data_IF_578613184017
#
_entry.id   IF_578613184017
#
_cell.length_a   1.000
_cell.length_b   1.000
_cell.length_c   1.000
_cell.angle_alpha   90.00
_cell.angle_beta   90.00
_cell.angle_gamma   90.00
#
_symmetry.space_group_name_H-M   'P 1'
#
loop_
_entity.id
_entity.type
_entity.pdbx_description
1 polymer ?
#
# COMPACT_ATOMS: atom_id res chain seq x y z
N UNK A 1 -23.52 26.93 -41.92
CA UNK A 1 -22.42 27.78 -41.90
C UNK A 1 -21.57 28.27 -40.48
N UNK A 2 -22.75 28.88 -39.76
CA UNK A 2 -22.39 28.96 -38.63
C UNK A 2 -21.42 28.26 -37.61
N UNK A 3 -22.01 26.94 -37.83
CA UNK A 3 -20.94 25.89 -37.12
C UNK A 3 -20.04 24.81 -37.61
N UNK A 4 -19.52 25.32 -38.85
CA UNK A 4 -18.52 25.04 -39.21
C UNK A 4 -17.48 25.58 -39.08
N UNK A 5 -17.92 27.39 -39.31
CA UNK A 5 -16.76 28.22 -39.11
C UNK A 5 -16.16 28.33 -37.32
N UNK A 6 -17.57 27.49 -36.51
CA UNK A 6 -16.89 27.66 -35.33
C UNK A 6 -15.71 26.84 -35.03
N UNK A 7 -16.17 25.30 -35.38
CA UNK A 7 -15.36 24.57 -35.30
C UNK A 7 -13.81 24.64 -35.76
N UNK A 8 -14.00 24.91 -36.96
CA UNK A 8 -12.79 25.56 -37.55
C UNK A 8 -12.12 26.23 -37.05
N UNK A 9 -12.46 27.49 -36.62
CA UNK A 9 -11.41 28.31 -35.57
C UNK A 9 -10.98 27.80 -34.13
N UNK A 10 -12.08 27.27 -33.86
CA UNK A 10 -11.44 25.87 -32.54
C UNK A 10 -10.35 25.21 -32.85
N UNK A 11 -10.41 24.71 -34.04
CA UNK A 11 -9.44 23.74 -34.09
C UNK A 11 -8.05 24.32 -34.59
N UNK A 12 -8.19 25.64 -35.12
CA UNK A 12 -6.97 26.62 -36.09
C UNK A 12 -6.40 27.16 -34.50
N UNK A 13 -6.80 27.35 -33.31
CA UNK A 13 -6.63 28.31 -32.36
C UNK A 13 -5.87 27.06 -31.28
N UNK A 14 -6.37 25.60 -31.02
CA UNK A 14 -5.85 24.16 -30.15
C UNK A 14 -4.94 24.09 -31.08
N UNK A 15 -4.87 24.08 -32.09
CA UNK A 15 -3.47 23.12 -33.18
C UNK A 15 -2.35 24.12 -32.86
N UNK A 16 -2.27 25.70 -32.84
CA UNK A 16 -1.37 26.88 -32.44
C UNK A 16 -0.88 26.68 -30.95
N UNK A 17 -1.55 26.28 -30.16
CA UNK A 17 -1.66 25.93 -28.66
C UNK A 17 -0.98 24.95 -28.13
N UNK A 18 -1.22 23.90 -28.23
CA UNK A 18 -0.93 22.56 -28.25
C UNK A 18 -0.05 21.92 -29.18
N UNK A 19 0.59 20.60 -28.89
CA UNK A 19 1.40 20.05 -30.01
C UNK A 19 0.68 18.82 -30.78
N UNK A 20 -0.18 18.61 -29.95
CA UNK A 20 -1.31 17.11 -30.32
C UNK A 20 -2.75 18.09 -30.04
N UNK A 21 -4.08 17.77 -30.98
CA UNK A 21 -5.21 18.34 -30.83
C UNK A 21 -5.84 16.48 -31.03
N UNK A 22 -6.88 16.29 -30.05
CA UNK A 22 -7.76 15.40 -30.95
C UNK A 22 -9.28 15.38 -30.55
N UNK A 23 -10.01 15.31 -31.65
CA UNK A 23 -11.21 15.91 -31.89
C UNK A 23 -12.11 14.56 -31.39
N UNK A 24 -13.31 14.00 -30.96
CA UNK A 24 -14.27 13.33 -30.99
C UNK A 24 -15.32 13.68 -31.48
N UNK A 25 -16.04 12.55 -32.45
CA UNK A 25 -16.95 12.60 -32.72
C UNK A 25 -17.20 13.78 -34.79
N UNK A 26 -18.15 13.70 -34.88
CA UNK A 26 -18.26 14.02 -36.70
C UNK A 26 -17.64 13.71 -37.62
N UNK A 27 -17.18 12.65 -37.68
CA UNK A 27 -16.50 11.97 -38.94
C UNK A 27 -17.45 11.38 -39.04
N UNK A 28 -18.79 10.76 -39.44
CA UNK A 28 -19.86 9.96 -40.03
C UNK A 28 -20.31 10.44 -41.22
N UNK A 29 -21.25 9.72 -41.72
CA UNK A 29 -21.27 10.32 -43.16
C UNK A 29 -22.82 11.01 -43.30
N UNK A 30 -23.59 11.31 -41.93
CA UNK A 30 -24.60 12.18 -41.98
C UNK A 30 -24.23 13.67 -42.38
N UNK A 31 -25.11 14.56 -42.26
CA UNK A 31 -24.91 15.74 -42.91
C UNK A 31 -24.90 16.90 -41.35
N UNK A 32 -24.87 16.39 -40.29
CA UNK A 32 -24.14 16.96 -38.96
C UNK A 32 -22.72 16.79 -38.50
N UNK A 33 -22.37 15.38 -39.61
CA UNK A 33 -21.16 15.20 -39.72
C UNK A 33 -19.80 15.66 -40.46
N UNK A 34 -19.54 16.56 -39.54
CA UNK A 34 -18.84 18.06 -40.15
C UNK A 34 -17.01 18.24 -40.00
N UNK A 35 -16.80 17.75 -39.08
CA UNK A 35 -15.54 17.60 -38.37
C UNK A 35 -14.49 17.31 -39.62
N UNK A 36 -14.39 16.79 -40.47
CA UNK A 36 -13.49 17.06 -42.12
C UNK A 36 -13.62 18.42 -42.58
N UNK A 37 -14.92 18.53 -42.70
CA UNK A 37 -15.37 19.83 -43.50
C UNK A 37 -14.43 21.02 -42.36
N UNK A 38 -14.32 20.65 -41.42
CA UNK A 38 -14.16 21.91 -40.60
C UNK A 38 -12.42 21.99 -40.65
N UNK A 39 -11.85 20.86 -40.19
CA UNK A 39 -10.55 20.70 -40.47
C UNK A 39 -10.15 21.30 -41.63
N UNK A 40 -10.52 20.89 -42.76
CA UNK A 40 -10.21 21.52 -44.37
C UNK A 40 -9.92 22.88 -44.11
N UNK A 41 -11.26 23.43 -43.28
CA UNK A 41 -11.56 24.96 -43.15
C UNK A 41 -10.38 25.34 -42.64
N UNK A 42 -10.09 24.91 -41.29
CA UNK A 42 -9.45 25.20 -40.49
C UNK A 42 -7.56 25.78 -40.47
N UNK A 43 -7.46 24.87 -41.65
CA UNK A 43 -5.67 24.73 -42.04
C UNK A 43 -5.91 25.17 -43.89
N UNK A 44 -6.72 25.78 -44.12
CA UNK A 44 -7.18 26.31 -45.83
C UNK A 44 -6.38 24.98 -46.77
N UNK A 45 -6.92 23.69 -46.45
CA UNK A 45 -6.89 22.46 -47.07
C UNK A 45 -8.47 22.06 -47.94
N UNK A 46 -8.26 21.45 -49.31
CA UNK A 46 -9.23 21.23 -49.85
C UNK A 46 -9.93 19.76 -49.45
N UNK A 47 -11.46 19.45 -49.38
CA UNK A 47 -11.59 18.56 -48.83
C UNK A 47 -11.98 17.87 -50.22
N UNK A 48 -11.13 16.16 -50.06
CA UNK A 48 -11.17 16.02 -51.93
C UNK A 48 -11.69 14.17 -51.36
N UNK A 49 -11.45 13.30 -52.33
CA UNK A 49 -12.09 11.86 -52.30
C UNK A 49 -10.83 10.97 -52.02
N UNK A 50 -10.44 10.10 -50.63
CA UNK A 50 -9.55 9.24 -50.72
C UNK A 50 -10.05 8.14 -51.18
N UNK A 51 -8.94 7.28 -51.87
CA UNK A 51 -9.55 6.22 -53.07
C UNK A 51 -8.86 5.30 -51.93
N UNK A 52 -7.92 5.57 -50.59
CA UNK A 52 -7.42 4.48 -49.95
C UNK A 52 -8.56 3.73 -48.88
N UNK A 53 -9.33 5.05 -48.14
CA UNK A 53 -10.33 4.90 -47.55
C UNK A 53 -11.27 4.31 -47.91
N UNK A 54 -11.64 5.13 -49.57
CA UNK A 54 -12.94 4.47 -49.74
C UNK A 54 -12.99 3.18 -50.15
N UNK A 55 -11.48 2.59 -50.56
CA UNK A 55 -11.39 0.95 -50.76
C UNK A 55 -11.38 0.39 -49.01
N UNK A 56 -11.17 0.78 -48.31
CA UNK A 56 -11.14 0.13 -46.78
C UNK A 56 -12.51 0.59 -46.67
N UNK A 57 -13.60 1.67 -46.71
CA UNK A 57 -14.82 1.40 -46.17
C UNK A 57 -16.03 0.34 -47.25
N UNK A 58 -15.43 0.26 -48.41
CA UNK A 58 -16.15 -0.65 -49.26
C UNK A 58 -15.67 -2.14 -49.08
N UNK A 59 -14.73 -2.29 -48.46
CA UNK A 59 -14.43 -3.68 -47.73
C UNK A 59 -15.27 -3.96 -46.53
N UNK A 60 -15.34 -3.13 -45.25
CA UNK A 60 -15.90 -3.24 -44.17
C UNK A 60 -17.55 -2.86 -44.03
N UNK A 61 -18.22 -2.35 -45.33
CA UNK A 61 -19.29 -2.23 -45.49
C UNK A 61 -19.82 -2.47 -46.53
N UNK A 62 -19.71 -3.27 -47.26
CA UNK A 62 -19.90 -3.99 -48.92
C UNK A 62 -21.38 -3.73 -49.06
N UNK A 63 -21.66 -2.99 -50.45
CA UNK A 63 -22.92 -3.05 -50.67
C UNK A 63 -23.92 -1.60 -49.98
N UNK A 64 -23.40 -0.49 -49.92
CA UNK A 64 -23.99 0.84 -49.04
C UNK A 64 -23.27 1.74 -49.80
N UNK A 65 -24.41 2.71 -50.67
CA UNK A 65 -24.09 3.23 -51.46
C UNK A 65 -23.81 4.73 -51.43
N UNK A 66 -23.63 5.11 -50.21
CA UNK A 66 -22.95 6.80 -49.40
C UNK A 66 -21.29 6.33 -48.86
N UNK A 67 -20.94 5.52 -49.13
CA UNK A 67 -19.75 4.71 -48.72
C UNK A 67 -18.57 6.30 -49.15
N UNK A 68 -18.94 6.80 -50.00
CA UNK A 68 -18.15 8.22 -50.47
C UNK A 68 -18.07 9.30 -49.52
N UNK A 69 -19.01 9.63 -48.78
CA UNK A 69 -18.53 10.48 -47.93
C UNK A 69 -17.56 10.08 -46.52
N UNK A 70 -17.57 9.18 -46.64
CA UNK A 70 -16.49 8.95 -45.22
C UNK A 70 -15.32 8.58 -46.25
N UNK A 71 -14.91 8.84 -46.97
CA UNK A 71 -14.17 9.03 -47.82
C UNK A 71 -13.81 10.32 -48.15
N UNK A 72 -14.27 11.61 -48.29
CA UNK A 72 -14.50 12.63 -48.41
C UNK A 72 -13.34 13.28 -47.13
N UNK A 73 -12.09 13.12 -47.17
CA UNK A 73 -11.70 14.09 -46.29
C UNK A 73 -10.84 14.91 -46.18
N UNK A 74 -9.73 15.84 -45.72
CA UNK A 74 -8.94 16.32 -45.97
C UNK A 74 -7.94 16.21 -46.53
N UNK A 75 -7.13 17.27 -47.54
CA UNK A 75 -5.91 16.73 -48.31
C UNK A 75 -5.16 17.58 -48.37
N UNK A 76 -3.39 17.35 -48.61
CA UNK A 76 -2.82 16.43 -47.59
C UNK A 76 -3.34 15.36 -45.99
N UNK A 77 -3.95 14.61 -46.02
CA UNK A 77 -3.92 13.77 -44.93
C UNK A 77 -3.02 12.16 -44.40
N UNK A 78 -2.87 11.75 -43.85
CA UNK A 78 -2.02 10.88 -43.10
C UNK A 78 -3.57 9.73 -42.98
N UNK A 79 -3.36 8.39 -43.44
CA UNK A 79 -4.39 7.36 -42.95
C UNK A 79 -4.00 6.46 -41.90
N UNK A 80 -4.40 6.62 -40.47
CA UNK A 80 -4.58 5.64 -39.54
C UNK A 80 -4.85 4.41 -39.54
N UNK A 81 -4.70 2.98 -39.89
CA UNK A 81 -5.36 2.13 -39.85
C UNK A 81 -5.42 1.56 -38.34
N UNK A 82 -6.42 0.80 -38.00
CA UNK A 82 -6.60 0.28 -36.63
C UNK A 82 -6.32 -0.84 -36.22
N UNK A 83 -5.90 -1.94 -36.27
CA UNK A 83 -5.98 -3.61 -36.16
C UNK A 83 -7.03 -3.98 -34.78
N UNK A 84 -8.30 -3.89 -35.37
CA UNK A 84 -9.29 -4.05 -34.28
C UNK A 84 -10.95 -4.54 -35.39
N UNK A 85 -11.28 -5.62 -34.87
CA UNK A 85 -12.64 -6.07 -35.10
C UNK A 85 -13.71 -5.59 -35.27
N UNK A 86 -13.39 -4.28 -34.50
CA UNK A 86 -14.49 -2.88 -34.86
C UNK A 86 -13.53 -2.11 -35.48
N UNK A 87 -13.28 -1.91 -36.37
CA UNK A 87 -12.27 -0.97 -37.28
C UNK A 87 -12.79 0.45 -37.83
N UNK A 88 -12.52 1.59 -37.63
CA UNK A 88 -12.88 2.60 -37.70
C UNK A 88 -11.25 3.61 -38.26
N UNK A 89 -11.05 3.66 -39.77
CA UNK A 89 -9.64 4.43 -39.58
C UNK A 89 -9.81 6.04 -39.19
N UNK A 90 -8.92 5.88 -38.54
CA UNK A 90 -8.21 7.68 -38.13
C UNK A 90 -7.57 9.02 -38.92
N UNK A 91 -8.31 9.66 -39.42
CA UNK A 91 -7.56 10.52 -40.16
C UNK A 91 -6.79 11.54 -39.34
N UNK A 92 -5.13 12.04 -39.69
CA UNK A 92 -4.45 12.86 -38.95
C UNK A 92 -4.25 13.88 -39.75
N UNK A 93 -4.40 15.08 -39.95
CA UNK A 93 -3.50 16.11 -40.56
C UNK A 93 -2.43 16.99 -39.84
N UNK A 94 -2.11 17.67 -40.13
CA UNK A 94 -0.85 18.61 -39.18
C UNK A 94 -0.34 17.45 -37.68
N UNK A 95 -1.50 18.26 -36.75
CA UNK A 95 -1.11 17.74 -35.35
C UNK A 95 -2.79 17.38 -34.39
N UNK A 96 -3.36 17.21 -35.83
CA UNK A 96 -5.26 16.58 -35.33
C UNK A 96 -5.49 15.74 -35.63
N UNK A 97 -5.74 14.48 -34.72
CA UNK A 97 -6.42 13.55 -34.55
C UNK A 97 -7.85 13.44 -34.49
N UNK A 98 -8.57 12.62 -35.59
CA UNK A 98 -9.75 12.85 -36.23
C UNK A 98 -10.34 11.34 -35.22
N UNK A 99 -10.75 11.60 -34.11
CA UNK A 99 -11.33 9.95 -33.75
C UNK A 99 -13.05 10.34 -34.16
N UNK A 100 -13.35 8.74 -34.13
CA UNK A 100 -15.04 8.53 -34.24
C UNK A 100 -15.32 8.87 -32.25
N UNK A 101 -16.73 9.58 -32.49
CA UNK A 101 -17.27 9.76 -31.56
C UNK A 101 -18.07 8.69 -30.78
N UNK A 102 -18.12 7.70 -30.69
CA UNK A 102 -18.91 6.30 -30.50
C UNK A 102 -17.62 5.80 -29.30
N UNK A 103 -17.89 5.12 -28.06
CA UNK A 103 -16.63 4.54 -27.89
C UNK A 103 -16.27 3.03 -28.18
N UNK A 104 -16.95 2.87 -28.76
CA UNK A 104 -16.86 1.17 -29.51
C UNK A 104 -15.55 1.50 -30.25
N UNK A 105 -15.61 2.54 -31.35
CA UNK A 105 -14.49 2.96 -32.07
C UNK A 105 -13.40 3.65 -31.63
N UNK A 106 -13.95 4.54 -30.64
CA UNK A 106 -12.90 5.27 -29.96
C UNK A 106 -12.04 4.80 -29.31
N UNK A 107 -12.26 3.88 -28.59
CA UNK A 107 -11.21 3.22 -27.38
C UNK A 107 -10.07 2.65 -28.39
N UNK A 108 -9.75 1.87 -29.48
CA UNK A 108 -9.24 0.73 -30.24
C UNK A 108 -8.60 2.12 -30.97
N UNK A 109 -8.98 2.88 -31.46
CA UNK A 109 -8.27 3.92 -31.89
C UNK A 109 -7.33 4.75 -31.05
N UNK A 110 -7.29 5.08 -29.68
CA UNK A 110 -6.98 5.88 -28.53
C UNK A 110 -6.18 4.84 -28.30
N UNK A 111 -6.12 3.48 -28.24
CA UNK A 111 -4.94 2.59 -27.53
C UNK A 111 -3.88 2.31 -29.12
N UNK A 112 -4.21 2.47 -30.15
CA UNK A 112 -3.42 2.90 -31.81
C UNK A 112 -2.58 3.86 -31.83
N UNK A 113 -3.30 5.19 -31.51
CA UNK A 113 -2.55 6.74 -31.23
C UNK A 113 -1.51 6.26 -30.24
N UNK A 114 -1.65 6.02 -28.76
CA UNK A 114 -1.12 6.15 -27.73
C UNK A 114 0.24 5.50 -28.21
N UNK A 115 0.29 4.69 -29.24
CA UNK A 115 1.37 4.04 -29.21
C UNK A 115 2.70 4.59 -30.20
N UNK A 116 2.02 5.86 -30.84
CA UNK A 116 2.41 6.56 -32.12
C UNK A 116 2.97 7.99 -31.18
N UNK A 117 2.12 8.94 -29.95
CA UNK A 117 3.10 9.43 -29.04
C UNK A 117 4.04 9.61 -28.51
N UNK A 118 5.34 10.45 -29.36
CA UNK A 118 6.30 10.28 -28.79
C UNK A 118 6.62 11.45 -27.29
N UNK A 119 7.75 11.70 -27.06
CA UNK A 119 8.03 12.76 -25.49
C UNK A 119 7.60 12.15 -24.44
N UNK A 120 6.49 11.61 -23.94
CA UNK A 120 5.59 11.39 -22.64
C UNK A 120 6.73 10.60 -22.25
N UNK A 121 6.63 10.84 -20.32
CA UNK A 121 7.03 9.86 -19.41
C UNK A 121 5.86 9.28 -19.47
N UNK A 122 6.22 8.20 -19.16
CA UNK A 122 4.58 7.42 -18.86
C UNK A 122 4.26 7.76 -17.14
N UNK A 123 2.76 8.15 -17.32
CA UNK A 123 2.53 7.93 -16.22
C UNK A 123 2.17 7.00 -15.06
N UNK A 124 2.91 7.07 -13.67
CA UNK A 124 2.70 5.73 -12.70
C UNK A 124 1.17 6.23 -12.03
N UNK A 125 0.29 4.98 -11.64
CA UNK A 125 -0.66 5.30 -10.95
C UNK A 125 -0.20 4.03 -9.35
N UNK A 126 -1.22 4.71 -8.52
CA UNK A 126 -0.75 3.66 -7.37
C UNK A 126 -2.21 4.17 -6.60
N UNK A 127 -2.91 3.31 -5.87
CA UNK A 127 -4.01 3.83 -5.11
C UNK A 127 -4.03 2.74 -3.44
N UNK A 128 -4.43 3.68 -2.68
CA UNK A 128 -4.87 3.18 -1.34
C UNK A 128 -6.33 2.82 -1.11
N UNK A 129 -6.48 2.18 -0.46
CA UNK A 129 -8.30 1.99 -0.03
C UNK A 129 -8.49 2.02 1.54
N UNK A 130 -8.34 3.62 1.81
CA UNK A 130 -8.84 3.04 3.13
C UNK A 130 -10.26 3.40 4.00
N UNK A 131 -10.41 2.66 5.07
CA UNK A 131 -11.85 2.72 5.60
C UNK A 131 -11.83 4.13 6.40
N UNK A 132 -12.05 5.12 6.16
CA UNK A 132 -12.38 6.07 6.27
C UNK A 132 -12.92 7.23 5.32
N UNK A 133 -13.51 8.42 5.87
CA UNK A 133 -14.01 9.51 5.28
C UNK A 133 -13.00 9.96 4.90
N UNK A 134 -13.32 10.85 3.71
CA UNK A 134 -12.24 12.47 3.32
C UNK A 134 -11.90 13.36 4.34
N UNK A 135 -13.37 13.38 5.30
CA UNK A 135 -12.39 14.54 6.12
C UNK A 135 -11.69 14.10 7.38
N UNK A 136 -11.39 12.69 7.34
CA UNK A 136 -10.54 12.20 8.65
C UNK A 136 -9.23 12.19 7.52
N UNK A 137 -8.80 12.21 6.18
CA UNK A 137 -8.10 11.95 5.54
C UNK A 137 -7.07 13.92 5.29
N UNK A 138 -8.06 14.67 5.00
CA UNK A 138 -7.62 16.20 4.82
C UNK A 138 -6.01 16.64 5.41
N UNK A 139 -6.39 16.90 7.10
CA UNK A 139 -5.02 16.87 7.57
C UNK A 139 -3.69 15.92 7.55
N UNK A 140 -4.31 14.85 7.44
CA UNK A 140 -2.89 13.68 6.70
C UNK A 140 -1.94 13.97 5.30
N UNK A 141 -3.30 14.19 4.65
CA UNK A 141 -2.68 14.53 3.00
C UNK A 141 -2.10 15.64 2.80
N UNK A 142 -2.85 16.74 3.47
CA UNK A 142 -2.26 18.25 3.40
C UNK A 142 -0.92 18.32 3.79
N UNK A 143 -0.52 17.47 5.32
CA UNK A 143 0.58 17.67 5.40
C UNK A 143 2.02 16.81 4.16
N UNK A 144 1.08 15.68 3.97
CA UNK A 144 1.99 14.75 2.95
C UNK A 144 2.52 15.88 1.26
N UNK A 145 1.24 16.20 0.90
CA UNK A 145 1.58 16.75 -0.24
C UNK A 145 2.49 18.04 -0.28
N UNK A 146 2.44 18.90 1.03
CA UNK A 146 3.69 19.51 1.46
C UNK A 146 5.31 19.26 1.64
N UNK A 147 5.13 18.03 1.82
CA UNK A 147 6.45 17.06 2.37
C UNK A 147 6.92 16.82 0.29
N UNK A 148 5.97 16.70 -0.09
CA UNK A 148 6.28 15.72 -1.84
C UNK A 148 6.31 16.95 -2.81
N UNK A 149 6.32 18.24 -2.37
CA UNK A 149 6.46 19.60 -3.22
C UNK A 149 6.35 18.86 -4.71
N UNK A 150 5.18 18.67 -4.87
CA UNK A 150 4.27 18.80 -5.96
C UNK A 150 5.02 17.58 -7.15
N UNK A 151 5.69 16.73 -6.77
CA UNK A 151 6.13 15.83 -7.23
C UNK A 151 4.86 14.41 -7.66
N UNK A 152 3.96 14.23 -6.79
CA UNK A 152 3.25 13.59 -6.99
C UNK A 152 1.68 14.66 -6.52
N UNK A 153 0.85 14.27 -7.38
CA UNK A 153 -0.30 14.32 -7.37
C UNK A 153 -1.19 13.48 -6.94
N UNK A 154 -1.82 13.75 -5.68
CA UNK A 154 -2.39 12.80 -4.57
C UNK A 154 -4.23 13.69 -4.78
N UNK A 155 -5.11 12.76 -5.06
CA UNK A 155 -6.30 12.54 -4.78
C UNK A 155 -7.14 11.95 -3.86
N UNK A 156 -8.30 12.56 -3.27
CA UNK A 156 -8.53 11.37 -2.21
C UNK A 156 -10.26 11.55 -3.49
N UNK A 157 -10.95 9.96 -3.15
CA UNK A 157 -12.35 9.82 -3.44
C UNK A 157 -13.07 9.00 -3.00
N UNK A 158 -14.22 9.31 -2.34
CA UNK A 158 -15.37 8.33 -1.18
C UNK A 158 -15.97 7.64 -2.42
N UNK A 159 -15.82 6.27 -1.84
CA UNK A 159 -16.54 5.09 -2.84
C UNK A 159 -17.80 4.68 -1.96
N UNK A 160 -18.68 5.58 -2.03
CA UNK A 160 -19.99 4.98 -1.38
C UNK A 160 -20.89 4.05 -2.14
N UNK A 161 -20.56 3.49 -3.10
CA UNK A 161 -21.36 2.27 -3.33
C UNK A 161 -21.38 0.64 -3.31
N UNK A 162 -20.06 0.61 -2.21
CA UNK A 162 -19.63 -0.42 -1.38
C UNK A 162 -20.33 -0.93 -0.14
N UNK A 163 -20.61 -1.96 0.17
CA UNK A 163 -21.02 -2.84 1.42
C UNK A 163 -20.17 -1.86 2.50
N UNK A 164 -19.02 -1.82 2.36
CA UNK A 164 -18.82 -0.77 3.41
C UNK A 164 -17.98 0.21 2.82
N UNK A 165 -18.18 1.61 3.30
CA UNK A 165 -17.97 2.68 2.36
C UNK A 165 -16.14 3.44 2.95
N UNK A 166 -15.58 3.59 1.73
CA UNK A 166 -14.21 3.78 2.15
C UNK A 166 -13.80 4.71 1.24
N UNK A 167 -12.43 5.54 0.92
CA UNK A 167 -12.06 6.90 0.68
C UNK A 167 -10.60 5.65 -0.12
N UNK A 168 -11.01 5.82 -1.70
CA UNK A 168 -9.70 5.89 -2.29
C UNK A 168 -8.60 7.48 -2.27
N UNK A 169 -7.71 6.81 -1.87
CA UNK A 169 -6.58 7.69 -2.20
C UNK A 169 -6.28 7.12 -3.35
N UNK A 170 -5.64 8.26 -4.69
CA UNK A 170 -5.19 8.03 -5.59
C UNK A 170 -3.51 8.73 -5.50
N UNK A 171 -2.55 7.91 -6.06
CA UNK A 171 -1.12 8.73 -6.61
C UNK A 171 -0.41 8.75 -7.75
N UNK A 172 -0.57 9.96 -8.67
CA UNK A 172 0.11 10.07 -9.58
C UNK A 172 1.59 10.87 -10.04
N UNK A 173 2.15 10.24 -10.67
CA UNK A 173 3.93 10.78 -11.27
C UNK A 173 4.56 9.68 -12.09
N UNK A 174 6.05 10.00 -11.43
CA UNK A 174 6.85 8.51 -11.93
C UNK A 174 6.33 7.70 -11.00
N UNK A 175 7.42 6.32 -11.63
CA UNK A 175 7.16 5.37 -10.37
C UNK A 175 7.81 5.48 -9.38
N UNK A 176 9.08 6.02 -9.44
CA UNK A 176 10.05 6.34 -8.45
C UNK A 176 8.97 7.13 -7.15
N UNK A 177 8.78 8.48 -7.66
CA UNK A 177 8.79 9.37 -6.64
C UNK A 177 6.90 9.05 -6.18
N UNK A 178 6.01 8.14 -7.03
CA UNK A 178 4.51 7.42 -6.34
C UNK A 178 5.42 6.10 -5.50
N UNK A 179 5.81 5.57 -5.45
CA UNK A 179 6.47 4.43 -5.09
C UNK A 179 6.78 4.95 -3.47
N UNK A 180 7.69 6.24 -2.94
CA UNK A 180 8.30 6.57 -2.49
C UNK A 180 6.80 7.29 -1.64
N UNK A 181 6.10 8.48 -2.05
CA UNK A 181 5.13 8.78 -1.47
C UNK A 181 4.21 8.13 -1.11
N UNK A 182 4.00 6.53 -1.91
CA UNK A 182 2.66 5.47 -0.74
C UNK A 182 3.76 5.11 0.42
N UNK A 183 4.53 5.02 -0.20
CA UNK A 183 5.09 4.43 1.69
C UNK A 183 5.62 5.65 2.58
N UNK A 184 5.44 6.15 2.58
CA UNK A 184 5.30 7.67 3.13
C UNK A 184 3.69 7.94 4.08
N UNK A 185 3.20 7.55 2.70
CA UNK A 185 1.31 7.47 3.40
C UNK A 185 1.13 6.61 3.94
N UNK A 186 1.61 5.22 3.80
CA UNK A 186 1.23 4.01 4.67
C UNK A 186 1.70 4.37 6.25
N UNK A 187 2.84 5.24 6.20
CA UNK A 187 3.44 5.39 7.79
C UNK A 187 2.55 5.98 8.71
N UNK A 188 1.93 7.33 7.66
CA UNK A 188 1.14 8.56 8.53
C UNK A 188 -0.47 7.56 8.73
N UNK A 189 -0.89 7.19 7.77
CA UNK A 189 -2.58 6.65 7.76
C UNK A 189 -2.30 5.36 8.35
N UNK A 190 -4.00 5.50 9.26
CA UNK A 190 -3.75 4.40 10.08
C UNK A 190 -3.52 3.27 9.61
N UNK A 191 -2.84 2.32 9.81
CA UNK A 191 -2.57 1.11 9.19
C UNK A 191 -3.67 0.35 9.10
N UNK A 192 -4.48 0.10 10.22
CA UNK A 192 -5.60 -1.03 10.67
C UNK A 192 -6.81 -0.74 9.58
N UNK A 193 -6.63 0.54 9.45
CA UNK A 193 -8.04 0.85 8.37
C UNK A 193 -7.45 0.99 6.68
N UNK A 194 -6.57 0.54 5.90
CA UNK A 194 -6.06 -0.12 5.03
C UNK A 194 -6.53 -1.44 4.44
N UNK A 195 -7.38 -1.12 3.69
CA UNK A 195 -8.19 -2.34 3.05
C UNK A 195 -7.36 -3.45 1.82
N UNK A 196 -6.40 -2.46 1.10
CA UNK A 196 -5.91 -3.26 -0.09
C UNK A 196 -4.29 -3.34 0.63
N UNK A 197 -4.15 -3.14 1.61
CA UNK A 197 -2.82 -3.45 2.93
C UNK A 197 -1.80 -4.86 2.28
N UNK A 198 -0.97 -4.56 1.01
CA UNK A 198 -0.17 -5.88 0.59
C UNK A 198 1.00 -5.15 1.01
N UNK A 199 1.29 -4.00 1.66
CA UNK A 199 2.61 -3.65 2.10
C UNK A 199 3.35 -4.02 2.75
N UNK A 200 4.83 -4.36 2.12
CA UNK A 200 5.62 -4.97 3.88
C UNK A 200 6.50 -4.16 4.13
N UNK A 201 7.14 -4.61 5.32
CA UNK A 201 8.09 -4.07 6.13
C UNK A 201 8.95 -3.46 5.34
N UNK A 202 9.40 -2.17 4.71
CA UNK A 202 10.04 -1.51 4.06
C UNK A 202 11.34 -0.89 4.57
N UNK A 203 12.44 -0.13 3.74
CA UNK A 203 13.64 0.38 4.52
C UNK A 203 12.93 1.83 4.99
N UNK A 204 11.72 1.97 4.26
CA UNK A 204 10.87 3.43 4.89
C UNK A 204 11.19 3.53 6.39
N UNK A 205 10.01 2.74 6.80
CA UNK A 205 9.17 2.13 8.50
C UNK A 205 11.11 1.91 9.13
N UNK A 206 12.35 1.27 8.17
CA UNK A 206 13.47 1.28 9.14
C UNK A 206 14.53 2.55 8.87
N UNK A 207 14.68 3.20 8.44
CA UNK A 207 15.49 4.57 7.92
C UNK A 207 13.79 5.53 9.18
N UNK A 208 13.02 5.57 9.08
CA UNK A 208 12.46 6.25 10.79
C UNK A 208 12.71 5.77 11.89
N UNK A 209 12.61 4.13 12.20
CA UNK A 209 13.20 3.81 13.64
C UNK A 209 14.34 4.15 13.88
N UNK A 210 15.50 4.17 12.81
CA UNK A 210 17.06 4.49 12.52
C UNK A 210 17.25 5.94 13.50
N UNK A 211 16.44 6.74 12.35
CA UNK A 211 16.36 8.54 12.93
C UNK A 211 15.67 8.96 14.33
N UNK A 212 14.64 8.23 14.98
CA UNK A 212 14.26 8.08 15.99
C UNK A 212 14.93 7.85 17.27
N UNK A 213 15.94 6.88 16.85
CA UNK A 213 17.17 5.89 17.88
C UNK A 213 17.50 7.15 18.25
N UNK A 214 18.20 7.70 17.37
CA UNK A 214 19.50 9.28 18.03
C UNK A 214 19.51 9.89 19.08
N UNK A 215 17.35 9.89 19.29
CA UNK A 215 17.02 11.10 20.42
C UNK A 215 16.36 9.83 21.36
N UNK A 216 16.15 8.57 21.28
CA UNK A 216 15.28 7.97 22.19
C UNK A 216 16.30 6.78 22.84
N UNK A 217 17.04 7.03 23.55
CA UNK A 217 18.31 6.12 24.16
C UNK A 217 17.59 4.54 24.50
N UNK A 218 16.08 4.39 24.89
CA UNK A 218 15.69 3.44 25.29
C UNK A 218 15.53 1.74 24.15
N UNK A 219 15.53 2.95 22.79
CA UNK A 219 15.02 2.33 21.23
C UNK A 219 16.19 1.79 20.79
N UNK A 220 17.48 2.91 20.96
CA UNK A 220 18.69 2.64 20.36
C UNK A 220 19.28 2.10 21.37
N UNK A 221 19.01 1.79 22.53
CA UNK A 221 19.85 0.60 23.62
C UNK A 221 19.41 -0.45 22.99
N UNK A 222 18.40 -0.86 22.18
CA UNK A 222 17.35 -2.18 21.86
C UNK A 222 18.23 -2.60 20.85
N UNK A 223 18.09 -1.67 20.00
CA UNK A 223 18.87 -1.77 18.34
C UNK A 223 20.25 -2.49 18.64
N UNK A 224 21.08 -1.77 19.80
CA UNK A 224 22.53 -1.97 19.87
C UNK A 224 22.34 -3.41 20.29
N UNK A 225 21.28 -3.87 21.04
CA UNK A 225 21.50 -5.20 21.76
C UNK A 225 21.23 -5.90 20.45
N UNK A 226 20.50 -5.79 19.63
CA UNK A 226 20.18 -6.69 18.49
C UNK A 226 21.11 -6.75 17.68
N UNK A 227 21.49 -5.90 17.25
CA UNK A 227 22.68 -5.46 16.51
C UNK A 227 24.08 -6.32 17.16
N UNK A 228 24.48 -6.47 18.50
CA UNK A 228 25.43 -7.57 18.43
C UNK A 228 24.89 -8.49 18.73
N UNK A 229 23.51 -9.08 18.55
CA UNK A 229 22.93 -10.37 18.65
C UNK A 229 23.29 -10.68 17.23
N UNK A 230 23.20 -9.74 16.43
CA UNK A 230 23.54 -10.20 15.00
C UNK A 230 24.84 -10.28 14.80
N UNK A 231 25.78 -9.76 15.35
CA UNK A 231 27.67 -10.38 15.33
C UNK A 231 27.81 -11.48 16.24
N UNK A 232 26.86 -11.82 17.26
CA UNK A 232 27.21 -13.15 17.80
C UNK A 232 26.75 -14.22 17.37
N UNK A 233 25.61 -14.14 16.54
CA UNK A 233 24.57 -15.95 15.84
C UNK A 233 24.45 -15.23 14.27
N UNK A 234 24.84 -16.13 13.62
CA UNK A 234 24.26 -15.89 12.34
C UNK A 234 23.06 -16.02 12.32
N UNK A 235 22.16 -15.58 11.49
CA UNK A 235 20.77 -15.46 10.58
C UNK A 235 19.73 -16.63 10.94
N UNK A 236 20.72 -17.90 10.46
CA UNK A 236 19.96 -19.17 10.68
C UNK A 236 20.36 -19.83 12.32
N UNK A 237 21.07 -18.81 13.35
CA UNK A 237 20.84 -19.61 14.21
C UNK A 237 20.14 -19.03 15.22
N UNK A 238 19.37 -17.42 14.69
CA UNK A 238 18.34 -17.26 15.64
C UNK A 238 17.07 -17.45 14.89
N UNK A 239 16.22 -17.47 16.32
CA UNK A 239 14.52 -17.26 16.26
C UNK A 239 14.09 -16.23 17.33
N UNK A 240 12.60 -15.41 16.98
CA UNK A 240 12.33 -14.85 17.23
C UNK A 240 10.85 -16.05 18.73
N UNK A 241 10.53 -15.50 19.58
CA UNK A 241 9.95 -15.89 20.07
C UNK A 241 8.33 -14.65 20.20
N UNK A 242 7.50 -14.88 18.95
CA UNK A 242 6.72 -14.66 18.64
C UNK A 242 4.94 -14.44 18.93
N UNK A 243 4.05 -14.14 20.04
CA UNK A 243 2.97 -14.42 20.64
C UNK A 243 1.89 -13.47 20.09
N UNK A 244 2.17 -12.75 19.16
CA UNK A 244 1.36 -11.51 19.11
C UNK A 244 0.76 -10.38 20.10
N UNK A 245 0.89 -10.59 20.84
CA UNK A 245 1.35 -9.70 22.35
C UNK A 245 1.99 -8.12 21.93
N UNK A 246 1.85 -7.28 22.55
CA UNK A 246 1.75 -5.90 22.29
C UNK A 246 3.68 -5.53 22.48
N UNK A 247 4.44 -6.37 23.27
CA UNK A 247 5.73 -6.47 23.81
C UNK A 247 6.65 -7.17 22.78
N UNK A 248 6.34 -7.97 22.07
CA UNK A 248 6.60 -9.05 21.38
C UNK A 248 6.80 -8.61 19.80
N UNK A 249 5.67 -7.74 19.69
CA UNK A 249 5.31 -6.75 18.78
C UNK A 249 6.25 -5.71 18.33
N UNK A 250 6.77 -4.98 19.57
CA UNK A 250 7.78 -4.10 19.54
C UNK A 250 8.98 -4.44 19.11
N UNK A 251 9.48 -5.63 19.82
CA UNK A 251 10.56 -7.32 19.78
C UNK A 251 10.81 -7.05 18.12
N UNK A 252 10.08 -7.52 17.29
CA UNK A 252 9.53 -8.16 16.30
C UNK A 252 9.83 -7.07 15.17
N UNK A 253 9.36 -5.88 15.43
CA UNK A 253 9.48 -4.30 14.24
C UNK A 253 11.05 -3.82 14.34
N UNK A 254 11.95 -4.11 15.63
CA UNK A 254 12.89 -3.51 15.99
C UNK A 254 14.16 -4.93 15.51
N UNK A 255 13.40 -5.70 15.17
CA UNK A 255 14.21 -6.94 14.88
C UNK A 255 14.11 -6.92 13.36
N UNK A 256 12.99 -6.58 12.87
CA UNK A 256 13.20 -6.48 11.10
C UNK A 256 13.56 -5.57 11.50
N UNK A 257 13.98 -4.05 11.65
CA UNK A 257 14.68 -2.93 11.43
C UNK A 257 16.05 -3.73 11.20
N UNK A 258 16.87 -4.13 12.20
CA UNK A 258 18.49 -4.34 11.89
C UNK A 258 17.92 -5.89 10.87
N UNK A 259 17.01 -6.67 10.72
CA UNK A 259 17.54 -7.48 9.66
C UNK A 259 17.27 -6.65 8.05
N UNK A 260 16.41 -6.15 8.02
CA UNK A 260 16.52 -5.16 6.60
C UNK A 260 17.52 -4.52 6.51
N UNK A 261 18.66 -3.93 7.94
CA UNK A 261 20.05 -3.15 7.19
C UNK A 261 21.20 -4.03 6.93
N UNK A 262 20.77 -5.33 7.41
CA UNK A 262 21.34 -6.12 7.20
C UNK A 262 21.52 -6.70 5.98
N UNK A 263 20.35 -6.88 5.06
CA UNK A 263 19.36 -7.56 3.96
C UNK A 263 19.35 -9.40 3.81
N UNK A 264 18.70 -9.69 5.54
CA UNK A 264 18.22 -10.40 6.23
C UNK A 264 17.27 -10.77 5.20
N UNK A 265 16.81 -12.05 4.64
CA UNK A 265 16.17 -12.51 3.58
C UNK A 265 14.45 -12.44 4.64
N UNK A 266 14.71 -13.21 5.84
CA UNK A 266 13.53 -13.98 6.63
C UNK A 266 13.88 -13.77 7.74
N UNK A 267 12.93 -13.71 8.15
CA UNK A 267 12.84 -14.14 9.90
C UNK A 267 12.53 -15.21 10.84
N UNK A 268 13.22 -16.26 11.71
CA UNK A 268 12.19 -17.24 11.77
C UNK A 268 11.63 -16.85 13.42
N UNK A 269 10.52 -17.42 13.34
CA UNK A 269 9.46 -17.05 14.64
C UNK A 269 9.12 -18.36 15.01
N UNK A 270 9.39 -17.98 16.75
CA UNK A 270 8.23 -19.58 16.79
C UNK A 270 7.57 -19.00 17.43
N UNK A 271 6.21 -19.82 17.27
CA UNK A 271 4.96 -19.31 17.86
C UNK A 271 4.09 -20.82 18.55
N UNK A 272 4.32 -20.38 19.41
CA UNK A 272 3.41 -21.50 21.03
C UNK A 272 2.01 -21.24 20.82
N UNK A 273 1.20 -22.20 20.32
CA UNK A 273 0.03 -22.14 20.33
C UNK A 273 -0.95 -22.83 21.09
N UNK A 274 -1.51 -22.28 21.83
CA UNK A 274 -2.38 -22.88 23.19
C UNK A 274 -3.90 -22.34 22.73
N UNK A 275 -4.86 -22.34 23.61
CA UNK A 275 -6.28 -21.71 23.72
C UNK A 275 -6.05 -20.00 23.24
N UNK A 276 -6.01 -19.76 22.42
CA UNK A 276 -5.69 -18.39 22.22
C UNK A 276 -6.94 -17.69 21.39
N UNK A 277 -6.99 -16.54 21.39
CA UNK A 277 -8.04 -15.84 20.99
C UNK A 277 -7.93 -15.63 19.72
N UNK A 278 -9.08 -15.61 18.86
CA UNK A 278 -9.43 -15.75 17.33
C UNK A 278 -8.46 -14.16 16.71
N UNK A 279 -8.61 -12.92 17.46
CA UNK A 279 -7.73 -11.57 17.01
C UNK A 279 -6.39 -11.96 17.13
N UNK A 280 -5.77 -12.57 18.13
CA UNK A 280 -4.61 -12.50 18.63
C UNK A 280 -3.98 -13.70 17.06
N UNK A 281 -4.65 -14.97 17.04
CA UNK A 281 -4.52 -15.63 15.38
C UNK A 281 -4.14 -14.63 14.39
N UNK A 282 -5.19 -13.99 13.84
CA UNK A 282 -5.84 -13.28 12.61
C UNK A 282 -4.41 -12.24 12.86
N UNK A 283 -4.17 -11.78 13.87
CA UNK A 283 -2.62 -10.68 14.36
C UNK A 283 -1.50 -11.33 13.55
N UNK A 284 -1.45 -12.45 14.57
CA UNK A 284 -0.36 -13.60 14.20
C UNK A 284 0.28 -13.62 12.85
N UNK A 285 -1.40 -13.88 11.91
CA UNK A 285 -1.05 -14.21 10.19
C UNK A 285 -0.97 -12.57 9.45
N UNK A 286 -1.67 -11.69 10.54
CA UNK A 286 -1.26 -10.64 9.68
C UNK A 286 0.24 -9.56 9.57
N UNK A 287 0.70 -10.19 10.83
CA UNK A 287 2.25 -9.85 11.42
C UNK A 287 3.36 -10.53 10.27
N UNK A 288 2.98 -11.98 10.29
CA UNK A 288 3.54 -12.54 9.55
C UNK A 288 3.50 -12.56 7.63
N UNK A 289 2.70 -11.72 7.47
CA UNK A 289 2.85 -11.62 6.07
C UNK A 289 3.50 -9.67 5.59
N UNK A 290 3.14 -8.93 7.00
CA UNK A 290 3.63 -7.68 6.61
C UNK A 290 4.87 -7.71 6.90
N UNK A 291 5.99 -8.68 7.71
CA UNK A 291 7.33 -8.48 8.06
C UNK A 291 8.32 -9.91 7.39
N UNK A 292 6.90 -10.96 6.83
CA UNK A 292 7.88 -11.84 5.56
C UNK A 292 8.34 -13.01 6.83
N UNK A 293 7.58 -13.58 7.68
CA UNK A 293 8.15 -14.27 8.27
C UNK A 293 8.06 -15.84 8.34
N UNK A 294 9.13 -16.80 8.43
CA UNK A 294 8.92 -17.85 8.70
C UNK A 294 8.56 -18.60 10.10
N UNK A 295 7.28 -18.81 10.04
CA UNK A 295 6.40 -19.17 11.63
C UNK A 295 7.03 -20.98 11.74
N UNK A 296 7.12 -21.10 13.29
CA UNK A 296 7.15 -22.71 13.23
C UNK A 296 6.12 -22.57 14.59
N UNK A 297 5.11 -23.44 13.99
CA UNK A 297 3.73 -23.52 15.65
C UNK A 297 3.97 -24.66 15.96
N UNK A 298 4.01 -24.46 17.05
CA UNK A 298 3.84 -25.77 18.02
C UNK A 298 2.98 -25.84 18.96
N UNK A 299 2.04 -26.86 19.35
CA UNK A 299 0.67 -26.87 20.42
C UNK A 299 1.35 -27.87 21.61
N UNK A 300 2.45 -27.16 22.48
CA UNK A 300 2.69 -27.67 23.66
C UNK A 300 3.82 -26.72 24.80
N UNK A 301 4.05 -27.00 25.55
CA UNK A 301 4.51 -26.46 26.73
C UNK A 301 5.39 -25.81 26.56
N UNK A 302 5.98 -24.62 26.82
CA UNK A 302 7.21 -23.75 26.05
C UNK A 302 8.61 -24.62 26.09
N UNK A 303 8.49 -25.56 27.39
CA UNK A 303 9.60 -26.17 27.78
C UNK A 303 10.06 -27.47 26.44
N UNK A 304 9.00 -28.45 26.62
CA UNK A 304 8.75 -29.35 25.29
C UNK A 304 9.14 -28.72 23.88
N UNK A 305 8.00 -27.48 23.56
CA UNK A 305 8.48 -26.62 21.99
C UNK A 305 9.79 -26.64 22.09
N UNK A 306 10.64 -25.70 22.91
CA UNK A 306 12.15 -25.49 22.08
C UNK A 306 12.56 -26.88 22.64
N UNK A 307 12.45 -27.63 23.51
CA UNK A 307 13.09 -28.82 23.32
C UNK A 307 12.89 -29.99 22.05
N UNK A 308 11.85 -29.66 21.29
CA UNK A 308 11.70 -30.52 20.04
C UNK A 308 12.07 -29.44 18.97
N UNK A 309 12.11 -28.07 19.14
CA UNK A 309 12.53 -27.10 18.15
C UNK A 309 13.73 -27.34 17.86
N UNK A 310 14.49 -27.32 19.02
CA UNK A 310 16.31 -27.30 19.01
C UNK A 310 16.72 -28.72 18.29
N UNK A 311 15.65 -30.34 18.65
CA UNK A 311 16.03 -31.76 18.07
C UNK A 311 15.68 -31.18 16.39
N UNK A 312 14.95 -30.31 15.76
CA UNK A 312 14.48 -30.34 14.59
C UNK A 312 15.56 -29.64 14.07
N UNK A 313 16.22 -28.46 14.62
CA UNK A 313 16.81 -27.34 14.21
C UNK A 313 18.17 -27.35 14.95
N UNK A 314 18.73 -28.42 14.85
CA UNK A 314 20.27 -28.08 15.86
C UNK A 314 21.18 -26.91 15.69
N UNK A 315 21.05 -26.37 14.81
CA UNK A 315 21.84 -24.72 14.14
C UNK A 315 21.35 -23.63 15.54
N UNK A 316 19.98 -23.41 15.83
CA UNK A 316 19.57 -22.35 16.66
C UNK A 316 20.18 -22.82 18.09
N UNK A 317 20.74 -21.16 18.55
CA UNK A 317 21.82 -20.71 19.73
C UNK A 317 21.11 -19.69 20.20
N UNK A 318 20.26 -18.97 19.31
CA UNK A 318 19.99 -17.78 20.28
C UNK A 318 18.41 -17.49 19.90
N UNK A 319 17.41 -17.00 20.82
CA UNK A 319 16.18 -16.69 20.70
C UNK A 319 15.68 -15.08 21.17
N UNK A 320 15.12 -14.22 20.63
CA UNK A 320 14.77 -13.05 20.68
C UNK A 320 13.83 -12.77 21.35
N UNK A 321 13.13 -12.42 22.85
CA UNK A 321 12.10 -12.44 23.18
C UNK A 321 11.59 -10.82 23.54
N UNK A 322 10.23 -10.53 23.75
CA UNK A 322 9.61 -9.97 23.84
C UNK A 322 9.50 -9.59 25.68
N UNK A 323 10.32 -10.14 26.75
CA UNK A 323 9.97 -9.86 28.06
C UNK A 323 10.68 -8.44 28.66
N UNK A 324 9.92 -7.73 29.71
CA UNK A 324 10.30 -6.72 30.26
C UNK A 324 10.58 -6.71 32.03
N UNK A 325 11.13 -6.27 31.84
CA UNK A 325 11.35 -5.95 34.08
C UNK A 325 9.69 -5.76 34.28
N UNK A 326 9.91 -6.80 35.13
CA UNK A 326 8.44 -6.91 35.80
C UNK A 326 7.75 -7.72 35.46
N UNK A 327 7.78 -8.53 34.69
CA UNK A 327 7.21 -9.52 33.82
C UNK A 327 7.47 -11.05 34.61
N UNK A 328 6.57 -11.99 34.84
CA UNK A 328 6.57 -12.94 35.69
C UNK A 328 8.43 -13.73 34.94
N UNK A 329 8.90 -14.28 36.02
CA UNK A 329 10.31 -14.84 35.73
C UNK A 329 11.66 -13.61 35.04
N UNK A 330 11.43 -12.19 35.37
CA UNK A 330 12.85 -11.33 34.71
C UNK A 330 13.23 -10.86 35.73
N UNK A 331 13.78 -11.31 36.93
CA UNK A 331 14.06 -10.73 37.94
C UNK A 331 15.61 -10.90 37.74
N UNK A 332 15.99 -11.99 37.43
CA UNK A 332 17.68 -12.06 37.09
C UNK A 332 18.38 -12.01 35.64
N UNK A 333 17.15 -11.44 34.89
CA UNK A 333 17.17 -11.63 33.40
C UNK A 333 18.28 -10.12 33.15
N UNK A 334 19.47 -10.58 32.16
CA UNK A 334 20.47 -9.47 31.48
C UNK A 334 19.77 -9.22 30.29
N UNK A 335 20.33 -8.15 29.05
CA UNK A 335 20.13 -8.27 27.67
C UNK A 335 20.35 -9.78 27.34
N UNK A 336 21.46 -10.60 27.30
CA UNK A 336 21.94 -11.67 27.02
C UNK A 336 21.65 -12.65 28.41
N UNK A 337 21.27 -13.98 28.13
CA UNK A 337 21.06 -14.66 29.50
C UNK A 337 20.72 -16.22 28.96
N UNK A 338 22.05 -16.85 29.25
CA UNK A 338 21.58 -18.56 29.15
C UNK A 338 20.64 -19.03 29.62
N UNK A 339 19.48 -19.97 28.86
CA UNK A 339 18.06 -20.53 29.45
C UNK A 339 18.79 -21.40 30.81
N UNK A 340 17.77 -21.39 32.09
CA UNK A 340 18.42 -22.28 33.17
C UNK A 340 18.72 -23.40 33.02
N UNK A 341 19.80 -23.99 33.92
CA UNK A 341 20.14 -25.72 33.35
C UNK A 341 18.97 -26.60 32.81
N UNK A 342 17.79 -26.40 33.59
CA UNK A 342 17.15 -27.55 33.26
C UNK A 342 16.21 -27.33 32.15
N UNK A 343 16.42 -26.03 31.12
CA UNK A 343 15.78 -26.18 30.58
C UNK A 343 16.67 -25.97 28.65
N UNK A 344 16.35 -26.47 27.57
CA UNK A 344 16.79 -26.43 26.27
C UNK A 344 17.88 -25.41 26.41
N UNK A 345 19.00 -25.71 25.82
CA UNK A 345 20.40 -24.79 26.06
C UNK A 345 20.20 -23.68 24.93
N UNK A 346 20.09 -22.56 24.87
CA UNK A 346 20.06 -21.69 24.15
C UNK A 346 20.69 -19.82 24.77
N UNK A 347 21.12 -19.18 24.26
CA UNK A 347 21.10 -17.65 24.37
C UNK A 347 19.73 -16.70 24.51
N UNK A 348 18.93 -16.07 25.48
CA UNK A 348 18.07 -15.48 25.41
C UNK A 348 18.63 -14.16 25.05
N UNK A 349 17.33 -13.68 24.43
CA UNK A 349 18.06 -12.29 23.73
C UNK A 349 17.06 -11.29 24.56
N UNK A 350 17.14 -10.10 25.50
CA UNK A 350 16.42 -9.06 26.17
C UNK A 350 16.11 -8.09 26.04
N UNK A 351 15.91 -7.35 24.28
CA UNK A 351 16.17 -6.00 23.75
C UNK A 351 15.60 -4.92 24.26
N UNK A 352 14.21 -5.73 24.93
CA UNK A 352 13.18 -4.73 25.61
C UNK A 352 12.83 -4.66 27.14
N UNK A 353 13.98 -4.99 27.77
CA UNK A 353 13.69 -5.35 29.28
C UNK A 353 13.66 -4.43 30.25
N UNK A 354 14.13 -3.20 29.53
CA UNK A 354 14.21 -1.91 30.36
C UNK A 354 13.18 -1.21 30.25
N UNK A 355 12.26 -1.37 28.67
CA UNK A 355 11.09 -0.60 28.38
C UNK A 355 10.10 -0.52 29.44
N UNK A 356 9.84 0.22 29.62
CA UNK A 356 8.05 0.52 30.57
C UNK A 356 6.93 0.13 29.79
N UNK A 357 5.56 -0.04 30.26
CA UNK A 357 4.27 0.15 29.52
C UNK A 357 4.00 0.55 28.75
N UNK A 358 4.62 2.31 29.49
CA UNK A 358 4.72 3.75 28.39
C UNK A 358 5.33 3.57 27.08
N UNK A 359 6.96 3.20 27.30
CA UNK A 359 7.55 3.16 26.40
C UNK A 359 6.83 2.19 25.22
N UNK A 360 6.34 0.75 25.41
CA UNK A 360 5.73 0.13 24.51
C UNK A 360 4.60 0.83 23.50
N UNK A 361 3.85 1.59 24.38
CA UNK A 361 2.53 1.73 23.92
C UNK A 361 2.75 3.10 22.90
N UNK A 362 3.65 3.92 23.41
CA UNK A 362 3.95 5.46 22.85
C UNK A 362 4.72 5.35 21.65
N UNK A 363 5.78 4.09 21.27
CA UNK A 363 6.74 3.00 20.66
C UNK A 363 5.61 2.67 19.08
N UNK A 364 4.19 1.80 19.67
CA UNK A 364 3.28 1.53 18.93
C UNK A 364 2.86 2.17 18.09
N UNK A 365 2.52 3.48 18.92
CA UNK A 365 0.87 4.62 18.64
C UNK A 365 1.55 5.07 17.54
N UNK A 366 3.09 5.82 17.86
CA UNK A 366 4.07 6.80 17.25
C UNK A 366 4.34 6.32 15.77
N UNK A 367 4.76 4.88 15.63
CA UNK A 367 5.04 4.49 14.53
C UNK A 367 4.04 3.39 13.62
N UNK A 368 2.59 3.65 14.31
CA UNK A 368 1.73 3.19 13.31
C UNK A 368 1.96 1.51 13.11
N UNK A 369 2.14 0.75 14.23
CA UNK A 369 2.63 -0.47 14.13
C UNK A 369 1.20 -1.04 14.61
N UNK A 370 0.41 -1.58 13.97
CA UNK A 370 -0.57 -2.58 13.79
C UNK A 370 -0.31 -3.65 15.62
N UNK A 371 -1.01 -3.69 16.04
CA UNK A 371 -1.54 -4.61 17.34
C UNK A 371 -2.61 -5.47 17.27
N UNK A 372 -2.34 -6.06 18.14
CA UNK A 372 -4.15 -7.48 18.63
C UNK A 372 -5.14 -5.96 18.63
N UNK A 373 -6.08 -6.68 18.38
CA UNK A 373 -7.09 -5.36 18.34
C UNK A 373 -8.16 -5.78 19.70
N UNK A 374 -7.28 -6.74 20.37
CA UNK A 374 -8.10 -6.93 22.00
C UNK A 374 -7.58 -6.05 22.98
N UNK A 375 -6.71 -5.39 22.26
CA UNK A 375 -6.15 -3.84 23.31
C UNK A 375 -6.99 -3.04 23.34
N UNK A 376 -7.30 -2.86 22.02
CA UNK A 376 -8.73 -1.60 21.92
C UNK A 376 -9.76 -1.82 22.66
N UNK A 377 -9.78 -3.38 23.18
CA UNK A 377 -11.22 -3.83 23.90
C UNK A 377 -11.00 -3.79 25.31
N UNK A 378 -10.36 -3.21 25.75
CA UNK A 378 -9.31 -2.76 27.19
C UNK A 378 -8.68 -4.01 27.85
N UNK A 379 -7.76 -5.08 27.34
CA UNK A 379 -7.02 -5.90 27.29
C UNK A 379 -5.75 -5.56 27.41
N UNK A 380 -5.04 -5.72 28.30
CA UNK A 380 -3.18 -4.93 29.39
C UNK A 380 -2.94 -6.13 29.07
N UNK A 381 -2.50 -7.33 29.22
CA UNK A 381 -2.14 -8.18 29.08
C UNK A 381 -2.84 -9.50 28.61
N UNK A 382 -2.42 -10.12 27.44
CA UNK A 382 -3.10 -11.60 26.83
C UNK A 382 -2.39 -12.77 26.92
N UNK A 383 -2.71 -13.57 27.24
CA UNK A 383 -2.50 -15.08 27.18
C UNK A 383 -4.03 -15.61 26.88
N UNK A 384 -4.03 -17.08 27.39
CA UNK A 384 -4.89 -18.23 27.14
C UNK A 384 -6.32 -17.28 27.31
N UNK A 385 -7.10 -17.69 26.64
CA UNK A 385 -8.59 -17.28 27.04
C UNK A 385 -9.26 -17.19 28.29
N UNK A 386 -8.92 -18.70 28.56
CA UNK A 386 -10.06 -18.83 30.35
C UNK A 386 -9.10 -18.29 31.39
N UNK A 387 -7.70 -17.70 30.99
CA UNK A 387 -7.19 -17.18 32.09
C UNK A 387 -6.72 -15.65 31.96
N UNK A 388 -7.69 -15.09 30.96
CA UNK A 388 -7.36 -13.76 30.54
C UNK A 388 -8.65 -13.28 30.13
N UNK A 389 -9.38 -12.08 30.86
CA UNK A 389 -10.28 -10.59 31.44
C UNK A 389 -9.50 -9.56 30.79
N UNK A 390 -10.79 -8.59 30.58
CA UNK A 390 -10.44 -7.47 30.32
C UNK A 390 -9.74 -6.62 31.36
N UNK A 391 -9.02 -5.70 31.95
CA UNK A 391 -8.47 -4.88 32.80
C UNK A 391 -9.82 -3.80 33.28
N UNK A 392 -10.38 -4.40 34.65
CA UNK A 392 -11.29 -3.65 35.62
C UNK A 392 -10.73 -1.91 35.67
N UNK A 393 -9.69 -1.57 35.60
CA UNK A 393 -9.56 -0.32 35.34
C UNK A 393 -9.85 0.56 34.36
N UNK A 394 -9.60 -0.27 33.22
CA UNK A 394 -10.16 0.70 31.97
C UNK A 394 -11.91 0.60 31.97
N UNK A 395 -12.39 0.17 32.59
CA UNK A 395 -14.17 0.29 32.77
C UNK A 395 -14.45 1.77 32.06
N UNK A 396 -15.15 2.44 31.00
CA UNK A 396 -15.44 3.72 30.77
C UNK A 396 -16.55 4.15 31.60
N UNK A 397 -16.20 5.22 31.92
CA UNK A 397 -16.97 5.89 33.32
C UNK A 397 -18.28 6.59 32.65
N UNK A 398 -18.09 6.56 30.75
CA UNK A 398 -19.48 7.39 30.06
C UNK A 398 -20.28 5.75 29.72
N UNK A 399 -19.74 4.91 29.59
CA UNK A 399 -20.25 3.63 29.03
C UNK A 399 -19.89 2.85 29.88
N UNK A 400 -20.68 2.28 30.61
CA UNK A 400 -20.31 0.66 31.46
C UNK A 400 -20.25 -0.53 30.71
N UNK A 401 -20.49 -0.75 29.34
CA UNK A 401 -20.50 -1.59 29.03
C UNK A 401 -19.20 -1.99 28.11
N UNK A 402 -18.27 -0.58 27.86
CA UNK A 402 -17.19 -0.62 27.18
C UNK A 402 -16.20 -0.70 27.95
N UNK A 403 -15.08 -0.74 27.38
CA UNK A 403 -13.82 -0.61 28.30
C UNK A 403 -12.94 0.38 27.02
N UNK A 404 -11.79 1.54 27.86
CA UNK A 404 -10.63 1.99 27.35
C UNK A 404 -10.32 1.06 27.00
N UNK A 405 -9.08 1.58 25.80
CA UNK A 405 -7.77 1.30 25.38
C UNK A 405 -7.17 0.74 25.88
N UNK A 406 -5.93 -0.37 25.86
CA UNK A 406 -5.49 -0.36 26.75
C UNK A 406 -3.96 0.93 27.26
N UNK A 407 -4.07 1.33 26.21
CA UNK A 407 -2.37 2.64 26.29
C UNK A 407 -3.26 3.55 27.13
N UNK A 408 -4.24 3.28 27.41
CA UNK A 408 -5.09 5.00 28.14
C UNK A 408 -4.86 4.33 29.57
N UNK A 409 -4.43 3.22 30.47
CA UNK A 409 -4.32 2.58 31.16
C UNK A 409 -2.92 3.83 32.39
N UNK A 410 -3.91 3.89 33.15
CA UNK A 410 -3.24 5.00 34.25
C UNK A 410 -2.16 4.69 35.10
N UNK A 411 -2.56 3.45 35.99
CA UNK A 411 -1.98 2.61 37.00
C UNK A 411 -1.25 1.38 36.02
N UNK A 412 -0.40 1.17 36.02
CA UNK A 412 0.74 0.40 35.23
C UNK A 412 1.39 -0.37 35.83
N UNK A 413 0.98 -0.92 36.85
CA UNK A 413 1.07 -1.64 38.21
C UNK A 413 0.37 -2.92 37.70
N UNK A 414 -0.97 -2.43 37.59
CA UNK A 414 -1.78 -3.01 37.57
C UNK A 414 -2.07 -4.10 36.34
N UNK A 415 -1.41 -3.88 35.34
CA UNK A 415 -1.65 -4.41 33.51
C UNK A 415 -2.06 -5.72 33.74
N UNK A 416 -1.47 -6.35 34.31
CA UNK A 416 -2.35 -7.79 35.01
C UNK A 416 -3.17 -7.67 35.63
N UNK A 417 -3.71 -7.29 35.68
CA UNK A 417 -4.99 -7.54 36.87
C UNK A 417 -6.13 -8.34 35.82
N UNK A 418 -6.16 -7.71 34.91
CA UNK A 418 -7.13 -9.34 34.01
C UNK A 418 -6.77 -10.49 33.59
N UNK A 419 -5.46 -10.95 34.78
CA UNK A 419 -5.23 -12.31 34.38
C UNK A 419 -5.30 -13.01 35.73
N UNK A 420 -5.82 -14.13 35.61
CA UNK A 420 -5.86 -15.12 36.70
C UNK A 420 -4.74 -16.18 37.08
#
# INVERSE_FOLDING_TARGET
MLKIDEIAKEINNASKQYSIVFTSGGVGPTHDDITYKAVAKAFELKLELNQELLNIYTQLIPGQYDIKRLALVPSPCEIINIDSTETFPVIYVKNVYMLPGSPKYFKPATDTIISRLKGCVPLHFEYIDIELNELALINILDKQIKRLNDKVKIGSYPQLESQTPFTRITLEGTKETVAEAKEQLLYVLPIQKIINLKHKFSRFQMNVILENSKNEAHVKCSLDILNECYERYSPDEIFISFNGGKDCTVVLHLAATIAKLRNISSLLCLYITDDSFLEVETFVESAAQYYGLKIIRMQQPMRSALSALLKENHNLKASIMGIRRGDPGSENLQAFTPTDPDWPQLMRVNPILHWSYNQVWTFLLKHNIAYCSLYDQGYTSIGNKNTTTRNPLLKDPNNPTSYLPAYTLIDKSAEREGRT
#
